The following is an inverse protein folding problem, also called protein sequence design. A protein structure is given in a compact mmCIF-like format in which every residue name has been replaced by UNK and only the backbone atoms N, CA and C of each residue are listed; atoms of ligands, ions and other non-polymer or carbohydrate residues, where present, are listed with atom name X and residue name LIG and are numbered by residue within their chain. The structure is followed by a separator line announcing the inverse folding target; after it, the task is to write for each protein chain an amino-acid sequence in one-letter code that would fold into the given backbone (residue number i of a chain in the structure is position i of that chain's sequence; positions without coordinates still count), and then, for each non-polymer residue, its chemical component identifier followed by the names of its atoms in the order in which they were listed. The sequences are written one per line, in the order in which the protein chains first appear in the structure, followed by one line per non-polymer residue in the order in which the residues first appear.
data_IF_318603144480
#
_entry.id   IF_318603144480
#
_cell.length_a   1.000
_cell.length_b   1.000
_cell.length_c   1.000
_cell.angle_alpha   90.00
_cell.angle_beta   90.00
_cell.angle_gamma   90.00
#
_symmetry.space_group_name_H-M   'P 1'
#
loop_
_entity.id
_entity.type
_entity.pdbx_description
1 polymer ?
#
# COMPACT_ATOMS: atom_id res chain seq x y z
N UNK A 1 0.74 19.92 15.88
CA UNK A 1 0.21 18.25 16.50
C UNK A 1 -1.41 18.17 15.89
N UNK A 2 -1.58 18.59 14.53
CA UNK A 2 -2.84 18.16 14.10
C UNK A 2 -3.05 17.62 12.60
N UNK A 3 -1.64 17.48 11.89
CA UNK A 3 -1.57 17.33 11.06
C UNK A 3 -1.55 15.71 10.44
N UNK A 4 -1.52 14.69 11.79
CA UNK A 4 -1.40 13.27 12.07
C UNK A 4 -2.89 12.50 12.20
N UNK A 5 -3.78 12.95 12.87
CA UNK A 5 -5.04 12.84 13.09
C UNK A 5 -5.69 12.71 11.91
N UNK A 6 -5.69 13.93 11.04
CA UNK A 6 -6.44 13.93 9.58
C UNK A 6 -6.11 12.63 8.44
N UNK A 7 -4.51 12.39 8.48
CA UNK A 7 -3.94 11.36 7.81
C UNK A 7 -4.52 9.78 8.70
N UNK A 8 -5.53 9.81 9.47
CA UNK A 8 -6.03 8.52 10.47
C UNK A 8 -7.41 7.98 10.07
N UNK A 9 -8.24 9.10 9.11
CA UNK A 9 -9.30 9.25 9.37
C UNK A 9 -10.03 8.03 8.01
N UNK A 10 -9.34 8.49 6.60
CA UNK A 10 -9.07 7.62 5.80
C UNK A 10 -8.22 5.89 6.37
N UNK A 11 -9.76 5.19 6.96
CA UNK A 11 -9.03 3.64 7.39
C UNK A 11 -8.33 2.97 6.38
N UNK A 12 -7.34 2.00 6.64
CA UNK A 12 -6.67 1.10 5.88
C UNK A 12 -7.15 0.81 4.73
N UNK A 13 -7.73 1.69 3.67
CA UNK A 13 -8.79 0.97 2.35
C UNK A 13 -7.75 0.66 1.42
N UNK A 14 -8.42 -0.11 0.52
CA UNK A 14 -7.81 -0.93 -0.78
C UNK A 14 -7.64 0.62 -1.44
N UNK A 15 -8.32 1.27 -1.59
CA UNK A 15 -7.63 2.84 -2.82
C UNK A 15 -6.18 3.48 -1.77
N UNK A 16 -6.05 3.45 -0.49
CA UNK A 16 -4.77 3.75 0.40
C UNK A 16 -3.87 2.97 -0.02
N UNK A 17 -3.99 2.22 0.11
CA UNK A 17 -3.35 0.20 -0.50
C UNK A 17 -2.39 1.02 -1.10
N UNK A 18 -3.31 1.05 -2.39
CA UNK A 18 -2.83 0.89 -4.01
C UNK A 18 -2.08 2.33 -4.30
N UNK A 19 -2.35 3.40 -3.54
CA UNK A 19 -1.56 4.34 -3.68
C UNK A 19 0.02 4.37 -2.89
N UNK A 20 -0.14 3.68 -1.91
CA UNK A 20 1.24 3.67 -1.42
C UNK A 20 2.38 2.06 -2.34
N UNK A 21 1.35 1.05 -2.29
CA UNK A 21 2.29 0.44 -3.74
C UNK A 21 2.71 0.74 -4.95
N UNK A 22 2.03 1.77 -5.23
CA UNK A 22 2.14 2.15 -6.99
C UNK A 22 3.57 3.34 -6.73
N UNK A 23 3.52 4.03 -5.13
CA UNK A 23 4.07 4.91 -4.62
C UNK A 23 5.99 4.00 -4.25
N UNK A 24 5.95 2.97 -3.66
CA UNK A 24 6.76 2.04 -3.32
C UNK A 24 7.43 1.54 -4.77
N UNK A 25 6.56 1.16 -5.87
CA UNK A 25 7.27 0.49 -7.06
C UNK A 25 7.92 1.44 -7.71
N UNK A 26 7.44 3.11 -7.68
CA UNK A 26 8.52 4.04 -8.50
C UNK A 26 9.43 3.94 -7.77
N UNK A 27 9.79 4.12 -6.24
CA UNK A 27 11.06 4.56 -5.82
C UNK A 27 11.80 3.01 -5.97
N UNK A 28 11.34 2.06 -5.70
CA UNK A 28 12.02 0.56 -6.18
C UNK A 28 12.23 0.20 -7.56
N UNK A 29 11.96 1.77 -8.49
CA UNK A 29 12.04 1.38 -10.16
C UNK A 29 11.23 -0.10 -10.71
N UNK A 30 9.86 -0.42 -9.99
CA UNK A 30 9.39 -1.50 -10.67
C UNK A 30 7.88 -1.22 -11.18
N UNK A 31 7.73 -1.92 -11.67
CA UNK A 31 6.57 -1.17 -12.60
C UNK A 31 4.92 -2.13 -11.75
N UNK A 32 4.54 -0.82 -11.05
CA UNK A 32 3.30 -1.18 -10.27
C UNK A 32 2.20 -1.49 -11.04
N UNK A 33 2.04 -1.16 -12.08
CA UNK A 33 0.91 -0.84 -13.20
C UNK A 33 0.36 -2.17 -13.47
N UNK A 34 -1.31 -1.91 -13.23
CA UNK A 34 -2.29 -3.30 -13.33
C UNK A 34 -2.00 -4.21 -12.27
N UNK A 35 -1.35 -3.80 -11.33
CA UNK A 35 -1.00 -4.68 -10.19
C UNK A 35 -2.51 -4.91 -9.31
N UNK A 36 -2.58 -6.47 -9.17
CA UNK A 36 -3.72 -6.99 -8.67
C UNK A 36 -3.65 -6.89 -6.98
N UNK A 37 -5.09 -6.46 -6.11
CA UNK A 37 -5.20 -7.08 -5.43
C UNK A 37 -5.65 -7.73 -4.98
N UNK A 38 -4.67 -8.37 -3.77
CA UNK A 38 -5.02 -10.10 -3.79
C UNK A 38 -5.59 -10.55 -2.61
N UNK A 39 -5.34 -9.56 -1.15
CA UNK A 39 -5.94 -9.37 0.07
C UNK A 39 -5.76 -8.39 0.50
N UNK A 40 -7.36 -8.05 1.23
CA UNK A 40 -6.79 -6.71 1.99
C UNK A 40 -6.81 -7.27 3.66
N UNK A 41 -6.64 -6.40 4.68
CA UNK A 41 -6.86 -7.21 5.94
C UNK A 41 -5.11 -6.11 6.82
N UNK A 42 -4.84 -7.78 7.67
CA UNK A 42 -3.71 -6.56 8.54
C UNK A 42 -3.02 -5.57 7.41
N UNK A 43 -2.15 -6.72 5.97
CA UNK A 43 -1.53 -6.04 5.03
C UNK A 43 -2.33 -6.24 3.97
N UNK A 44 -2.10 -5.14 3.27
CA UNK A 44 -2.67 -5.44 1.72
C UNK A 44 -1.49 -5.98 0.94
N UNK A 45 -1.67 -7.18 0.33
CA UNK A 45 -0.90 -7.91 -0.44
C UNK A 45 -1.20 -7.70 -2.26
N UNK A 46 -0.66 -7.29 -2.96
CA UNK A 46 -0.39 -7.27 -4.39
C UNK A 46 0.19 -7.85 -5.28
N UNK A 47 -0.17 -8.13 -6.54
CA UNK A 47 0.32 -9.37 -7.13
C UNK A 47 0.58 -8.53 -8.46
N UNK A 48 2.00 -8.51 -8.85
CA UNK A 48 2.50 -7.16 -9.97
C UNK A 48 1.91 -8.23 -11.27
N UNK A 49 1.45 -7.59 -12.61
CA UNK A 49 1.52 -8.20 -14.07
C UNK A 49 2.47 -8.41 -14.36
N UNK A 50 3.30 -7.40 -14.59
CA UNK A 50 4.33 -7.77 -15.82
C UNK A 50 5.66 -9.03 -14.87
N UNK A 51 5.88 -8.92 -13.85
CA UNK A 51 6.49 -10.47 -12.54
C UNK A 51 5.85 -10.79 -11.80
N UNK A 52 6.17 -11.98 -11.23
CA UNK A 52 5.46 -12.65 -10.25
C UNK A 52 6.27 -12.50 -9.19
N UNK A 53 5.85 -11.57 -8.72
CA UNK A 53 6.09 -10.16 -7.55
C UNK A 53 5.07 -10.22 -7.13
N UNK A 54 5.06 -10.04 -5.44
CA UNK A 54 4.25 -9.62 -4.29
C UNK A 54 4.83 -8.43 -3.40
N UNK A 55 3.84 -7.81 -3.49
CA UNK A 55 4.10 -6.56 -3.31
C UNK A 55 3.03 -6.66 -1.62
N UNK A 56 3.72 -5.95 -0.57
CA UNK A 56 3.03 -6.24 0.66
C UNK A 56 3.26 -4.63 1.28
N UNK A 57 2.15 -4.36 1.45
CA UNK A 57 2.01 -2.97 2.38
C UNK A 57 1.82 -3.26 3.85
N UNK A 58 1.96 -3.25 4.65
CA UNK A 58 1.74 -3.11 6.15
C UNK A 58 0.57 -2.06 6.63
N UNK A 59 0.44 -1.74 7.29
CA UNK A 59 -0.20 -0.96 8.60
C UNK A 59 0.84 -0.90 9.38
N UNK A 60 1.44 0.41 9.88
CA UNK A 60 2.22 0.26 11.02
C UNK A 60 1.44 1.09 11.97
N UNK A 61 1.12 0.78 12.99
CA UNK A 61 0.67 1.59 14.03
C UNK A 61 1.81 2.18 14.46
N UNK A 62 2.21 3.44 14.73
CA UNK A 62 2.98 4.40 15.25
C UNK A 62 3.00 4.19 16.69
N UNK A 63 4.57 2.92 17.64
CA UNK A 63 4.20 2.81 18.49
C UNK A 63 4.44 3.88 19.05
N UNK A 64 4.30 4.88 19.88
CA UNK A 64 4.55 5.75 20.80
C UNK A 64 5.93 5.55 21.33
#
# INVERSE_FOLDING_TARGET
MAADAARSEEGFTSAVATRVMVAACRVAQLDGTGAELIRLGENALFRLAPVPMIVRVARTLESG
#
